data_IF_017141695354
#
_entry.id   IF_017141695354
#
_cell.length_a   1.000
_cell.length_b   1.000
_cell.length_c   1.000
_cell.angle_alpha   90.00
_cell.angle_beta   90.00
_cell.angle_gamma   90.00
#
_symmetry.space_group_name_H-M   'P 1'
#
loop_
_entity.id
_entity.type
_entity.pdbx_description
1 polymer ?
#
# COMPACT_ATOMS: atom_id res chain seq x y z
N UNK A 1 -15.21 -35.89 7.01
CA UNK A 1 -15.39 -34.33 7.87
C UNK A 1 -14.64 -33.28 7.55
N UNK A 2 -14.94 -32.40 6.90
CA UNK A 2 -13.50 -31.46 6.88
C UNK A 2 -14.27 -30.23 7.92
N UNK A 3 -13.12 -30.73 9.14
CA UNK A 3 -13.21 -29.48 9.89
C UNK A 3 -12.80 -28.24 9.32
N UNK A 4 -13.93 -27.51 8.86
CA UNK A 4 -13.75 -25.79 8.92
C UNK A 4 -13.38 -24.95 10.23
N UNK A 5 -12.20 -25.12 9.83
CA UNK A 5 -11.04 -24.42 10.85
C UNK A 5 -12.13 -23.29 10.64
N UNK A 6 -12.99 -22.36 11.84
CA UNK A 6 -13.20 -20.72 11.38
C UNK A 6 -11.47 -20.22 11.81
N UNK A 7 -11.12 -19.88 10.41
CA UNK A 7 -9.87 -18.47 10.39
C UNK A 7 -10.65 -17.84 11.26
N UNK A 8 -9.85 -17.26 12.35
CA UNK A 8 -10.36 -15.90 12.94
C UNK A 8 -9.98 -14.42 12.04
N UNK A 9 -10.97 -13.98 11.95
CA UNK A 9 -10.60 -12.85 10.73
C UNK A 9 -9.34 -11.92 11.07
N UNK A 10 -8.43 -12.27 10.78
CA UNK A 10 -6.92 -11.67 10.84
C UNK A 10 -7.12 -9.89 11.60
N UNK A 11 -7.80 -9.55 10.33
CA UNK A 11 -7.96 -7.79 9.94
C UNK A 11 -8.77 -7.12 11.56
N UNK A 12 -10.30 -8.49 11.23
CA UNK A 12 -10.83 -7.74 12.57
C UNK A 12 -9.97 -8.29 14.50
N UNK A 13 -9.32 -8.90 14.07
CA UNK A 13 -8.42 -9.79 15.32
C UNK A 13 -7.76 -8.32 15.91
N UNK A 14 -7.07 -7.95 14.94
CA UNK A 14 -6.13 -6.94 15.14
C UNK A 14 -6.92 -5.63 15.63
N UNK A 15 -7.78 -5.05 14.86
CA UNK A 15 -8.59 -4.02 15.38
C UNK A 15 -9.11 -4.12 16.73
N UNK A 16 -9.46 -5.47 17.04
CA UNK A 16 -10.21 -5.55 18.47
C UNK A 16 -8.98 -5.54 19.50
N UNK A 17 -7.97 -6.13 19.51
CA UNK A 17 -6.40 -5.79 19.86
C UNK A 17 -6.42 -5.00 20.27
N UNK A 18 -6.02 -3.61 19.21
CA UNK A 18 -6.00 -1.89 19.42
C UNK A 18 -7.21 -1.20 19.89
N UNK A 19 -8.20 -1.86 20.08
CA UNK A 19 -9.62 -1.15 20.70
C UNK A 19 -9.30 -1.68 22.33
N UNK A 20 -8.68 -2.86 22.19
CA UNK A 20 -8.55 -3.40 23.90
C UNK A 20 -7.23 -3.09 24.57
N UNK A 21 -6.73 -2.41 24.27
CA UNK A 21 -5.06 -1.23 24.33
C UNK A 21 -5.40 -0.30 24.67
N UNK A 22 -6.47 0.59 23.79
CA UNK A 22 -6.64 1.90 23.89
C UNK A 22 -7.63 2.07 25.29
N UNK A 23 -7.37 2.97 25.40
CA UNK A 23 -8.93 3.89 26.18
C UNK A 23 -10.07 4.42 25.39
N UNK A 24 -11.32 4.40 25.56
CA UNK A 24 -12.86 4.83 25.15
C UNK A 24 -12.63 6.78 25.15
N UNK A 25 -12.64 6.88 24.19
CA UNK A 25 -12.28 8.61 23.27
C UNK A 25 -11.12 9.26 23.26
N UNK A 26 -10.16 7.77 23.44
CA UNK A 26 -8.60 7.79 22.79
C UNK A 26 -8.73 7.99 21.02
N UNK A 27 -7.91 8.46 20.24
CA UNK A 27 -8.19 8.56 19.13
C UNK A 27 -7.46 7.23 18.10
N UNK A 28 -6.96 6.54 18.95
CA UNK A 28 -6.89 4.83 18.29
C UNK A 28 -8.00 3.81 18.60
N UNK A 29 -8.92 4.13 19.29
CA UNK A 29 -9.85 3.32 20.02
C UNK A 29 -11.24 3.92 19.36
N UNK A 30 -11.51 5.40 18.83
CA UNK A 30 -13.10 5.26 18.10
C UNK A 30 -12.29 5.11 16.55
N UNK A 31 -11.21 5.29 16.29
CA UNK A 31 -10.44 5.23 14.51
C UNK A 31 -10.82 3.68 14.44
N UNK A 32 -10.27 2.59 15.42
CA UNK A 32 -10.24 1.26 15.23
C UNK A 32 -11.96 0.54 15.54
N UNK A 33 -12.24 1.59 16.33
CA UNK A 33 -14.34 1.24 16.56
C UNK A 33 -14.73 1.30 14.55
N UNK A 34 -14.67 2.39 13.58
CA UNK A 34 -14.97 2.91 12.57
C UNK A 34 -14.56 2.26 11.43
N UNK A 35 -13.07 1.65 11.48
CA UNK A 35 -12.41 0.70 10.60
C UNK A 35 -13.23 -0.37 10.88
N UNK A 36 -13.22 -0.73 11.99
CA UNK A 36 -13.77 -2.27 12.49
C UNK A 36 -14.93 -2.17 11.36
N UNK A 37 -15.76 -1.32 11.69
CA UNK A 37 -17.36 -1.30 10.50
C UNK A 37 -16.75 -1.26 9.67
N UNK A 38 -15.86 -0.40 9.05
CA UNK A 38 -15.21 -0.47 7.52
C UNK A 38 -15.40 -1.87 6.75
N UNK A 39 -14.57 -2.33 7.51
CA UNK A 39 -13.89 -3.45 6.74
C UNK A 39 -15.38 -4.93 7.40
N UNK A 40 -16.25 -4.93 8.07
CA UNK A 40 -17.00 -5.91 8.21
C UNK A 40 -18.32 -5.70 6.70
N UNK A 41 -18.21 -7.47 7.32
CA UNK A 41 -19.29 -7.90 5.88
C UNK A 41 -20.37 -6.97 5.76
N UNK A 42 -21.28 -6.79 6.52
CA UNK A 42 -22.75 -5.83 6.54
C UNK A 42 -22.11 -4.06 7.01
N UNK A 43 -20.59 -3.95 7.09
CA UNK A 43 -20.32 -2.78 7.35
C UNK A 43 -20.66 -1.67 7.11
N UNK A 44 -20.09 -0.21 7.29
CA UNK A 44 -20.58 0.86 6.60
C UNK A 44 -19.43 1.49 5.40
N UNK A 45 -19.89 1.92 4.63
CA UNK A 45 -19.06 2.33 3.38
C UNK A 45 -17.67 2.99 3.38
N UNK A 46 -16.51 3.21 3.14
CA UNK A 46 -16.14 4.45 3.09
C UNK A 46 -16.19 5.76 2.87
N UNK A 47 -17.03 6.18 2.27
CA UNK A 47 -17.40 7.71 2.19
C UNK A 47 -18.22 7.67 3.63
N UNK A 48 -19.09 6.56 4.45
CA UNK A 48 -19.50 6.76 5.76
C UNK A 48 -18.63 7.00 7.24
N UNK A 49 -17.56 5.83 6.69
CA UNK A 49 -16.90 6.08 7.32
C UNK A 49 -15.40 7.37 7.79
N UNK A 50 -15.38 7.49 6.50
CA UNK A 50 -14.61 9.20 6.25
C UNK A 50 -15.04 10.58 6.99
N UNK A 51 -17.05 10.03 6.67
CA UNK A 51 -17.64 11.21 7.16
C UNK A 51 -17.84 10.98 8.84
N UNK A 52 -17.41 9.82 9.80
CA UNK A 52 -17.47 9.47 11.21
C UNK A 52 -15.85 10.12 11.63
N UNK A 53 -14.62 9.94 10.96
CA UNK A 53 -13.79 10.16 11.29
C UNK A 53 -13.74 11.94 11.28
N UNK A 54 -14.11 12.38 10.23
CA UNK A 54 -14.10 14.16 10.13
C UNK A 54 -15.27 14.48 11.20
N UNK A 55 -16.26 14.14 11.56
CA UNK A 55 -17.02 14.30 12.64
C UNK A 55 -16.23 14.14 13.96
N UNK A 56 -16.10 13.17 14.04
CA UNK A 56 -14.71 12.71 15.51
C UNK A 56 -13.96 13.93 15.71
N UNK A 57 -12.96 14.29 14.77
CA UNK A 57 -12.08 15.57 14.51
C UNK A 57 -12.96 16.53 15.05
N UNK A 58 -13.98 16.61 14.25
CA UNK A 58 -14.84 18.32 14.73
C UNK A 58 -15.08 18.41 16.22
N UNK A 59 -15.88 16.87 16.45
CA UNK A 59 -16.43 17.25 17.88
C UNK A 59 -15.58 17.23 19.19
N UNK A 60 -14.61 16.67 19.17
CA UNK A 60 -14.05 16.03 20.03
C UNK A 60 -12.75 16.66 19.99
N UNK A 61 -11.88 16.53 19.15
CA UNK A 61 -10.48 17.45 19.07
C UNK A 61 -10.21 19.28 18.47
N UNK A 62 -11.28 19.07 17.83
CA UNK A 62 -11.16 20.74 17.52
C UNK A 62 -11.67 21.64 18.53
N UNK A 63 -10.51 22.54 19.17
CA UNK A 63 -11.12 23.02 20.39
C UNK A 63 -11.99 24.36 19.66
N UNK A 64 -13.04 24.65 20.74
CA UNK A 64 -13.92 25.47 20.48
C UNK A 64 -13.77 26.75 20.33
N UNK A 65 -12.61 27.24 20.90
CA UNK A 65 -11.94 28.49 21.04
C UNK A 65 -10.89 28.86 20.36
N UNK A 66 -10.94 30.04 18.80
CA UNK A 66 -9.92 30.16 18.29
C UNK A 66 -8.71 30.83 18.86
N UNK A 67 -8.41 30.96 20.03
CA UNK A 67 -7.14 31.24 20.53
C UNK A 67 -6.27 29.85 20.77
N UNK A 68 -6.83 28.74 20.61
CA UNK A 68 -6.21 27.50 20.96
C UNK A 68 -5.65 27.10 19.34
N UNK A 69 -5.32 27.70 18.23
CA UNK A 69 -4.70 27.01 17.25
C UNK A 69 -3.56 26.43 17.25
N UNK A 70 -3.03 26.44 18.56
CA UNK A 70 -1.68 25.16 18.38
C UNK A 70 -2.08 24.18 18.58
N UNK A 71 -3.24 24.08 19.59
CA UNK A 71 -3.98 22.60 20.06
C UNK A 71 -4.77 22.04 19.05
N UNK A 72 -5.62 22.76 18.03
CA UNK A 72 -5.81 22.51 16.65
C UNK A 72 -5.18 21.51 15.96
N UNK A 73 -3.68 21.77 16.18
CA UNK A 73 -2.34 21.48 15.11
C UNK A 73 -2.48 20.22 15.71
N UNK A 74 -2.18 20.07 17.28
CA UNK A 74 -1.45 18.83 18.26
C UNK A 74 -2.78 17.59 17.64
N UNK A 75 -4.30 18.08 18.17
CA UNK A 75 -5.46 17.33 17.47
C UNK A 75 -5.05 16.43 15.99
N UNK A 76 -4.98 17.48 14.89
CA UNK A 76 -4.82 16.41 13.66
C UNK A 76 -3.63 15.72 13.84
N UNK A 77 -2.62 16.41 13.84
CA UNK A 77 -1.63 15.51 13.72
C UNK A 77 -1.59 14.07 15.09
N UNK A 78 -2.45 14.25 15.56
CA UNK A 78 -2.27 12.59 16.44
C UNK A 78 -3.56 11.84 16.09
N UNK A 79 -4.76 12.46 15.52
CA UNK A 79 -5.50 11.76 14.42
C UNK A 79 -5.09 11.24 13.60
N UNK A 80 -4.34 11.56 12.58
CA UNK A 80 -3.47 11.14 11.68
C UNK A 80 -2.71 10.11 11.78
N UNK A 81 -2.11 10.58 12.94
CA UNK A 81 -0.86 9.22 13.18
C UNK A 81 -1.91 8.23 13.57
N UNK A 82 -2.58 8.18 14.26
CA UNK A 82 -3.57 6.75 14.77
C UNK A 82 -4.16 6.54 13.65
N UNK A 83 -5.09 7.15 12.76
CA UNK A 83 -5.50 6.72 11.66
C UNK A 83 -4.24 5.99 10.96
N UNK A 84 -3.26 6.27 10.81
CA UNK A 84 -2.28 6.17 9.10
C UNK A 84 -1.77 4.83 9.83
N UNK A 85 -1.66 4.37 11.38
CA UNK A 85 -0.82 4.00 11.82
C UNK A 85 -1.75 2.17 12.04
N UNK A 86 -3.27 2.48 12.39
CA UNK A 86 -4.20 1.63 11.77
C UNK A 86 -4.33 1.11 10.62
N UNK A 87 -4.06 1.80 9.51
CA UNK A 87 -4.52 1.37 8.51
C UNK A 87 -3.20 0.36 7.88
N UNK A 88 -2.22 1.33 8.15
CA UNK A 88 -0.55 0.30 7.83
C UNK A 88 -0.73 -0.91 8.64
N UNK A 89 -0.97 -0.83 9.76
CA UNK A 89 -1.04 -2.07 10.46
C UNK A 89 -2.59 -2.95 9.72
N UNK A 90 -3.41 -2.74 9.30
CA UNK A 90 -4.77 -3.41 8.36
C UNK A 90 -3.74 -3.59 7.19
N UNK A 91 -2.72 -2.93 6.45
CA UNK A 91 -2.16 -3.66 5.07
C UNK A 91 -1.07 -4.12 5.43
N UNK A 92 -0.84 -4.68 6.56
CA UNK A 92 -0.26 -5.91 7.03
C UNK A 92 -0.66 -7.22 7.12
N UNK A 93 -1.66 -6.82 7.67
CA UNK A 93 -2.62 -7.99 8.11
C UNK A 93 -3.65 -8.78 7.38
N UNK A 94 -4.17 -7.82 6.52
CA UNK A 94 -5.32 -8.26 5.86
C UNK A 94 -4.31 -8.64 4.52
N UNK A 95 -4.81 -10.25 3.96
CA UNK A 95 -4.00 -10.89 3.56
C UNK A 95 -4.39 -10.04 1.97
N UNK A 96 -3.12 -10.22 1.15
CA UNK A 96 -2.62 -9.50 -0.65
C UNK A 96 -3.72 -9.22 -1.16
N UNK A 97 -4.69 -10.67 -1.14
CA UNK A 97 -5.62 -10.45 -2.53
C UNK A 97 -7.01 -10.27 -1.96
N UNK A 98 -6.95 -9.79 -0.41
CA UNK A 98 -8.52 -9.44 0.23
C UNK A 98 -8.88 -7.91 -0.08
N UNK A 99 -10.22 -7.78 -0.61
CA UNK A 99 -11.01 -7.05 -1.03
C UNK A 99 -10.79 -6.01 0.02
N UNK A 100 -10.83 -5.99 1.42
CA UNK A 100 -10.85 -5.02 2.24
C UNK A 100 -9.59 -4.08 2.46
N UNK A 101 -8.64 -4.82 1.81
CA UNK A 101 -7.43 -3.39 1.29
C UNK A 101 -8.16 -2.21 0.62
N UNK A 102 -9.22 -2.74 -0.90
CA UNK A 102 -9.52 -1.82 -1.73
C UNK A 102 -10.53 -0.79 -1.01
N UNK A 103 -10.97 -1.37 0.46
CA UNK A 103 -12.12 -0.54 1.22
C UNK A 103 -11.10 0.72 1.94
N UNK A 104 -9.80 0.58 2.70
CA UNK A 104 -9.02 1.55 2.62
C UNK A 104 -8.85 2.44 1.99
N UNK A 105 -7.97 1.87 0.72
CA UNK A 105 -7.84 2.97 -0.49
C UNK A 105 -9.04 3.86 -0.64
N UNK A 106 -10.11 3.64 -0.69
CA UNK A 106 -11.54 4.31 -0.96
C UNK A 106 -11.70 4.97 -0.23
N UNK A 107 -11.32 4.58 1.40
CA UNK A 107 -11.53 5.54 2.65
C UNK A 107 -10.68 6.64 2.72
N UNK A 108 -9.21 6.64 2.32
CA UNK A 108 -8.51 7.67 1.91
C UNK A 108 -8.32 8.24 1.06
N UNK A 109 -8.99 7.89 -0.26
CA UNK A 109 -9.51 8.70 -1.11
C UNK A 109 -11.14 9.76 -0.75
N UNK A 110 -11.94 8.96 -0.05
CA UNK A 110 -12.64 9.94 0.49
C UNK A 110 -12.73 11.15 1.27
N UNK A 111 -11.71 10.55 2.46
CA UNK A 111 -10.92 11.44 3.33
C UNK A 111 -10.60 12.48 2.60
N UNK A 112 -10.05 12.60 1.61
CA UNK A 112 -9.55 13.31 0.14
C UNK A 112 -10.39 14.41 -0.23
N UNK A 113 -11.61 13.82 -0.47
CA UNK A 113 -12.80 14.58 -0.82
C UNK A 113 -13.67 15.68 0.01
N UNK A 114 -13.60 15.27 1.37
CA UNK A 114 -13.94 16.13 2.45
C UNK A 114 -13.55 17.73 1.83
N UNK A 115 -14.21 18.70 2.71
CA UNK A 115 -14.31 20.10 2.50
C UNK A 115 -12.57 20.42 3.22
N UNK A 116 -11.33 20.80 2.71
CA UNK A 116 -10.61 21.03 3.12
C UNK A 116 -10.15 21.88 4.16
N UNK A 117 -9.19 21.75 5.29
CA UNK A 117 -8.84 22.64 6.31
C UNK A 117 -7.36 22.93 6.11
N UNK A 118 -7.11 24.27 6.79
CA UNK A 118 -5.38 24.61 6.55
C UNK A 118 -5.54 24.08 8.51
N UNK A 119 -4.18 23.49 8.09
CA UNK A 119 -3.37 23.36 9.34
C UNK A 119 -2.11 22.98 9.37
N UNK A 120 -1.75 23.57 10.60
CA UNK A 120 0.26 23.40 10.30
C UNK A 120 0.38 22.43 11.38
N UNK A 121 1.10 21.64 10.61
CA UNK A 121 2.18 20.22 10.91
C UNK A 121 3.46 20.70 10.75
N UNK A 122 4.40 20.41 12.27
CA UNK A 122 5.02 21.25 12.38
C UNK A 122 5.56 22.71 11.92
N UNK A 123 6.42 22.39 10.99
CA UNK A 123 7.05 23.98 10.15
C UNK A 123 6.08 24.16 8.92
N UNK A 124 5.13 23.02 8.53
CA UNK A 124 4.84 23.05 7.16
C UNK A 124 2.88 23.69 6.96
N UNK A 125 2.78 24.18 6.34
CA UNK A 125 0.74 25.07 6.09
C UNK A 125 0.75 23.48 5.62
N UNK A 126 -0.50 22.34 6.15
CA UNK A 126 -0.83 21.45 5.63
C UNK A 126 -2.53 21.61 5.04
N UNK A 127 -2.55 20.87 3.85
CA UNK A 127 -3.89 21.10 3.88
C UNK A 127 -4.47 19.21 3.92
N UNK A 128 -5.35 19.57 5.53
CA UNK A 128 -5.72 17.68 5.78
C UNK A 128 -6.43 16.99 4.86
N UNK A 129 -5.90 15.60 5.20
CA UNK A 129 -6.20 14.44 4.40
C UNK A 129 -5.35 14.52 3.23
N UNK A 130 -5.34 15.53 2.47
CA UNK A 130 -4.46 15.89 1.02
C UNK A 130 -3.21 15.81 0.99
N UNK A 131 -2.62 16.67 2.01
CA UNK A 131 -0.92 16.46 1.81
C UNK A 131 -0.41 15.25 2.59
N UNK A 132 -0.98 14.84 3.65
CA UNK A 132 -0.62 13.97 4.93
C UNK A 132 0.44 13.45 4.67
N UNK A 133 1.58 14.43 5.07
CA UNK A 133 3.00 13.95 5.49
C UNK A 133 3.64 12.78 6.50
N UNK A 134 2.53 12.44 7.34
CA UNK A 134 2.96 11.31 8.48
C UNK A 134 2.98 10.12 7.23
N UNK A 135 1.44 9.92 6.27
CA UNK A 135 1.04 8.19 6.21
C UNK A 135 2.72 8.19 4.86
N UNK A 136 2.88 9.26 4.36
CA UNK A 136 4.26 8.73 3.56
C UNK A 136 5.55 8.51 4.68
N UNK A 137 5.70 9.02 5.39
CA UNK A 137 6.90 8.37 5.84
C UNK A 137 6.43 7.38 6.75
N UNK A 138 5.96 7.02 6.92
CA UNK A 138 4.91 5.78 7.73
C UNK A 138 5.36 4.38 6.67
N UNK A 139 4.78 4.80 5.48
CA UNK A 139 4.73 4.18 4.73
C UNK A 139 5.91 3.42 4.27
N UNK A 140 7.10 4.59 4.70
CA UNK A 140 8.69 4.46 4.01
C UNK A 140 9.18 2.95 5.43
N UNK A 141 8.48 3.71 6.67
CA UNK A 141 9.20 3.34 7.54
C UNK A 141 8.72 1.57 7.76
N UNK A 142 7.88 1.37 7.83
CA UNK A 142 7.10 -0.28 7.64
C UNK A 142 7.30 -0.69 6.27
N UNK A 143 7.76 0.09 4.96
CA UNK A 143 8.37 -0.63 3.73
C UNK A 143 9.74 -1.35 4.00
N UNK A 144 10.59 -0.70 5.18
CA UNK A 144 11.68 -0.55 5.44
C UNK A 144 11.54 -2.05 6.64
N UNK A 145 10.52 -2.17 7.27
CA UNK A 145 10.21 -2.97 8.24
C UNK A 145 9.57 -4.34 8.14
N UNK A 146 9.61 -4.48 6.67
CA UNK A 146 8.85 -5.51 6.41
C UNK A 146 9.51 -6.47 5.20
N UNK A 147 10.37 -5.83 5.14
CA UNK A 147 11.78 -6.35 4.08
C UNK A 147 11.92 -7.92 4.57
N UNK A 148 12.10 -8.76 3.50
CA UNK A 148 12.22 -9.98 3.81
C UNK A 148 13.95 -10.30 3.49
N UNK A 149 14.77 -10.54 4.25
CA UNK A 149 16.12 -10.57 3.48
C UNK A 149 16.26 -12.39 3.64
N UNK A 150 17.82 -12.38 2.83
CA UNK A 150 18.05 -13.94 2.03
C UNK A 150 18.02 -14.61 3.15
N UNK A 151 18.62 -14.14 4.33
CA UNK A 151 18.61 -14.94 5.96
C UNK A 151 18.27 -14.72 6.98
N UNK A 152 16.74 -14.49 6.81
CA UNK A 152 15.50 -14.50 8.15
C UNK A 152 15.78 -15.12 9.05
N UNK A 153 16.36 -14.81 10.66
CA UNK A 153 16.35 -15.64 11.61
C UNK A 153 15.37 -16.28 11.92
N UNK A 154 15.15 -17.39 12.03
CA UNK A 154 13.68 -18.15 12.81
C UNK A 154 13.28 -19.49 12.40
N UNK A 155 12.42 -19.72 12.72
CA UNK A 155 11.51 -21.40 12.72
C UNK A 155 11.25 -21.01 11.24
N UNK A 156 10.74 -22.17 10.67
CA UNK A 156 10.40 -22.42 9.55
C UNK A 156 8.92 -21.35 9.34
N UNK A 157 7.86 -21.34 10.48
CA UNK A 157 6.76 -20.86 10.93
C UNK A 157 6.86 -18.97 11.23
N UNK A 158 7.56 -18.28 11.72
CA UNK A 158 8.65 -17.18 12.13
C UNK A 158 8.68 -16.66 10.40
N UNK A 159 9.25 -17.32 9.52
CA UNK A 159 9.72 -16.70 8.01
C UNK A 159 8.48 -16.87 7.39
N UNK A 160 7.66 -17.81 7.35
CA UNK A 160 6.17 -17.60 6.73
C UNK A 160 5.70 -17.05 6.86
N UNK A 161 5.14 -16.01 8.65
CA UNK A 161 4.44 -15.27 8.80
C UNK A 161 5.60 -14.02 8.46
N UNK A 162 6.82 -13.61 8.12
CA UNK A 162 7.59 -12.95 7.44
C UNK A 162 7.44 -12.39 6.41
N UNK A 163 7.03 -13.37 5.32
CA UNK A 163 6.62 -13.57 4.16
C UNK A 163 4.87 -13.16 3.87
N UNK A 164 4.16 -13.52 4.49
CA UNK A 164 3.12 -13.20 4.22
C UNK A 164 2.49 -12.02 4.78
N UNK A 165 3.32 -11.26 6.05
CA UNK A 165 3.21 -9.89 5.98
C UNK A 165 3.51 -8.69 4.67
N UNK A 166 4.87 -9.09 4.42
CA UNK A 166 5.87 -9.01 3.08
C UNK A 166 4.96 -9.02 2.41
N UNK A 167 4.06 -9.68 1.75
CA UNK A 167 3.89 -9.48 0.91
C UNK A 167 1.97 -9.01 0.84
N UNK A 168 1.54 -8.89 2.05
CA UNK A 168 0.28 -8.17 2.22
C UNK A 168 0.51 -6.45 2.05
N UNK A 169 1.56 -6.47 2.87
CA UNK A 169 2.05 -4.79 2.82
C UNK A 169 2.44 -4.25 1.66
N UNK A 170 3.30 -4.96 0.47
CA UNK A 170 3.62 -4.91 -0.31
C UNK A 170 1.85 -4.78 -1.77
N UNK A 171 1.15 -5.37 -1.26
CA UNK A 171 0.05 -5.35 -2.38
C UNK A 171 -0.65 -4.14 -1.68
N UNK A 172 -0.47 -3.41 -0.86
CA UNK A 172 -1.35 -2.62 0.46
C UNK A 172 -0.48 -1.22 -0.61
N UNK A 173 0.69 -1.54 -0.61
CA UNK A 173 1.36 0.05 -1.27
C UNK A 173 1.73 -0.16 -2.44
N UNK A 174 0.98 -0.80 -3.32
CA UNK A 174 0.82 -1.28 -5.06
C UNK A 174 -0.55 -0.57 -4.96
N UNK A 175 -1.72 -1.19 -4.20
CA UNK A 175 -2.62 -0.27 -4.11
C UNK A 175 -2.48 1.60 -3.98
N UNK A 176 -2.04 1.84 -2.59
CA UNK A 176 -1.31 3.07 -2.54
C UNK A 176 -1.21 3.93 -3.99
N UNK A 177 0.00 2.65 -4.20
CA UNK A 177 0.85 3.38 -5.48
C UNK A 177 -0.33 3.76 -6.99
N UNK A 178 -1.31 2.90 -6.84
CA UNK A 178 -2.12 3.43 -8.34
C UNK A 178 -2.70 4.27 -7.55
N UNK A 179 -3.17 4.56 -6.57
CA UNK A 179 -4.05 5.52 -6.13
C UNK A 179 -3.59 7.02 -6.92
N UNK A 180 -2.46 6.99 -7.19
CA UNK A 180 -1.33 8.06 -6.59
C UNK A 180 -1.10 8.74 -5.60
N UNK A 181 -1.28 7.65 -4.39
CA UNK A 181 -0.66 9.11 -2.77
C UNK A 181 0.51 8.25 -2.36
N UNK A 182 1.55 7.50 -3.01
CA UNK A 182 2.93 7.76 -3.13
C UNK A 182 3.98 8.18 -4.54
N UNK A 183 2.92 9.07 -5.25
CA UNK A 183 3.69 9.70 -6.62
C UNK A 183 4.44 11.12 -5.56
N UNK A 184 6.15 10.91 -5.41
CA UNK A 184 6.68 11.75 -4.88
C UNK A 184 6.71 13.21 -5.63
N UNK A 185 6.49 14.09 -5.72
CA UNK A 185 6.96 15.75 -6.57
C UNK A 185 8.80 15.60 -6.70
N UNK A 186 9.08 15.10 -5.58
CA UNK A 186 10.76 14.99 -6.14
C UNK A 186 11.26 14.25 -7.04
N UNK A 187 10.51 13.51 -7.73
CA UNK A 187 10.84 12.27 -8.42
C UNK A 187 11.17 10.76 -8.24
N UNK A 188 11.26 10.75 -7.09
CA UNK A 188 11.21 9.40 -6.68
C UNK A 188 9.88 8.32 -6.71
N UNK A 189 9.31 9.14 -7.74
CA UNK A 189 7.97 8.09 -7.83
C UNK A 189 7.98 6.57 -8.31
N UNK A 190 7.31 5.57 -7.81
CA UNK A 190 7.86 4.39 -8.11
C UNK A 190 9.17 3.73 -7.22
N UNK A 191 9.14 4.12 -6.09
CA UNK A 191 10.62 4.15 -5.86
C UNK A 191 10.48 2.28 -5.09
N UNK A 192 9.27 2.03 -4.30
CA UNK A 192 9.39 0.95 -3.62
C UNK A 192 8.86 -0.31 -5.36
N UNK A 193 7.86 0.21 -5.54
CA UNK A 193 7.90 -1.04 -6.83
C UNK A 193 9.05 -1.29 -7.69
N UNK A 194 9.72 -0.31 -7.50
CA UNK A 194 11.27 -0.92 -8.65
C UNK A 194 12.09 -1.54 -7.60
N UNK A 195 11.78 -1.30 -6.45
CA UNK A 195 13.27 -2.23 -5.95
C UNK A 195 12.39 -2.96 -5.43
N UNK A 196 11.50 -3.57 -4.73
CA UNK A 196 10.80 -4.90 -4.62
C UNK A 196 10.51 -5.93 -5.64
N UNK A 197 10.26 -5.19 -7.23
CA UNK A 197 9.95 -5.85 -8.57
C UNK A 197 11.64 -5.92 -8.63
N UNK A 198 12.39 -5.95 -8.28
CA UNK A 198 13.99 -6.07 -8.81
C UNK A 198 14.55 -7.32 -7.93
N UNK A 199 13.53 -7.21 -6.56
CA UNK A 199 14.77 -7.84 -5.65
C UNK A 199 13.96 -8.80 -6.23
N UNK A 200 12.37 -9.27 -6.44
CA UNK A 200 11.74 -10.79 -6.93
C UNK A 200 12.52 -11.04 -8.01
N UNK A 201 12.60 -10.46 -9.15
CA UNK A 201 13.29 -11.04 -10.11
C UNK A 201 14.50 -10.96 -10.99
N UNK A 202 15.14 -10.13 -10.45
CA UNK A 202 16.76 -10.39 -10.97
C UNK A 202 17.90 -10.58 -9.81
N UNK A 203 17.45 -10.87 -8.46
CA UNK A 203 18.03 -11.57 -7.64
C UNK A 203 18.34 -12.79 -7.41
N UNK A 204 19.35 -13.38 -7.49
CA UNK A 204 19.40 -15.03 -7.53
C UNK A 204 19.26 -15.31 -6.15
N UNK A 205 18.01 -15.64 -5.83
CA UNK A 205 17.92 -16.49 -4.57
C UNK A 205 17.21 -17.65 -5.11
N UNK A 206 17.88 -18.55 -3.63
CA UNK A 206 17.69 -20.29 -3.56
C UNK A 206 16.27 -20.07 -3.46
N UNK A 207 15.77 -21.24 -4.77
CA UNK A 207 14.04 -21.78 -4.47
C UNK A 207 13.50 -21.93 -3.09
N UNK A 208 12.71 -21.30 -2.33
CA UNK A 208 12.19 -21.68 -1.02
C UNK A 208 11.24 -20.24 -0.91
N UNK A 209 10.17 -20.40 0.81
CA UNK A 209 9.43 -19.13 0.90
C UNK A 209 9.80 -17.77 0.51
N UNK A 210 11.20 -17.50 1.23
CA UNK A 210 11.71 -16.11 0.77
C UNK A 210 11.28 -15.77 -0.23
N UNK A 211 11.93 -16.41 -1.69
CA UNK A 211 12.06 -16.18 -3.05
C UNK A 211 10.22 -15.71 -3.39
N UNK A 212 9.55 -17.16 -3.52
CA UNK A 212 8.64 -17.16 -3.37
C UNK A 212 7.33 -15.91 -3.05
N UNK A 213 7.78 -15.33 -1.75
CA UNK A 213 6.89 -13.83 -1.59
C UNK A 213 7.75 -12.58 -2.09
N UNK A 214 8.86 -12.75 -2.22
CA UNK A 214 9.54 -11.24 -3.19
C UNK A 214 8.69 -11.42 -4.53
N UNK A 215 8.43 -13.08 -5.52
CA UNK A 215 8.43 -12.44 -6.69
C UNK A 215 6.41 -12.69 -6.62
N UNK A 216 5.67 -13.04 -5.29
CA UNK A 216 4.58 -12.57 -5.73
C UNK A 216 4.28 -11.35 -5.05
N UNK A 217 5.19 -10.51 -4.51
CA UNK A 217 5.28 -9.05 -4.20
C UNK A 217 5.10 -8.23 -5.51
N UNK A 218 6.36 -8.69 -6.22
CA UNK A 218 6.57 -8.36 -7.43
C UNK A 218 5.18 -8.34 -8.70
N UNK A 219 4.92 -9.64 -8.58
CA UNK A 219 3.72 -9.67 -9.12
C UNK A 219 2.44 -9.04 -8.96
N UNK A 220 2.03 -8.72 -7.46
CA UNK A 220 1.14 -7.71 -7.06
C UNK A 220 1.59 -6.46 -7.45
N UNK A 221 2.82 -5.84 -7.56
CA UNK A 221 2.86 -4.76 -8.33
C UNK A 221 2.22 -4.60 -9.52
N UNK A 222 2.42 -5.18 -10.52
CA UNK A 222 2.26 -5.02 -12.04
C UNK A 222 0.51 -5.50 -11.88
N UNK A 223 0.14 -6.29 -11.28
CA UNK A 223 -1.35 -6.39 -11.59
C UNK A 223 -2.34 -5.17 -10.79
N UNK A 224 -1.16 -4.35 -9.94
CA UNK A 224 -2.75 -3.50 -9.12
C UNK A 224 -1.98 -1.82 -9.30
N UNK A 225 -0.68 -2.09 -10.27
CA UNK A 225 -0.47 -0.62 -9.97
C UNK A 225 0.60 -0.52 -11.53
N UNK A 226 0.87 -1.69 -12.60
CA UNK A 226 1.07 -1.69 -13.54
C UNK A 226 1.26 -0.86 -14.56
N UNK A 227 -0.14 -0.23 -14.51
CA UNK A 227 -0.46 0.90 -15.51
C UNK A 227 0.65 2.09 -15.32
N UNK A 228 0.74 2.41 -13.80
CA UNK A 228 1.61 3.74 -13.60
C UNK A 228 2.90 2.82 -13.64
N UNK A 229 3.49 2.29 -12.79
CA UNK A 229 4.42 1.31 -13.77
C UNK A 229 5.10 1.92 -14.66
N UNK A 230 4.78 1.09 -15.94
CA UNK A 230 4.71 1.26 -16.62
C UNK A 230 4.42 2.71 -17.60
N UNK A 231 4.00 3.57 -17.29
CA UNK A 231 3.93 4.95 -17.61
C UNK A 231 4.81 5.79 -16.97
N UNK A 232 5.42 5.57 -16.18
CA UNK A 232 6.88 6.09 -15.31
C UNK A 232 7.55 5.77 -16.38
N UNK A 233 8.20 4.06 -16.84
CA UNK A 233 9.09 3.51 -17.52
C UNK A 233 9.27 3.97 -19.12
N UNK A 234 8.18 4.46 -19.10
CA UNK A 234 8.20 5.32 -20.48
C UNK A 234 8.00 7.03 -21.12
N UNK A 235 7.81 8.07 -19.62
CA UNK A 235 7.45 9.15 -19.66
C UNK A 235 8.56 10.23 -19.80
N UNK A 236 9.51 9.27 -19.48
CA UNK A 236 10.99 10.37 -20.02
C UNK A 236 11.22 10.97 -21.63
N UNK A 237 12.01 11.43 -21.72
CA UNK A 237 12.50 12.50 -23.18
C UNK A 237 12.88 11.07 -24.06
N UNK A 238 12.89 11.05 -24.78
CA UNK A 238 13.57 10.16 -26.04
C UNK A 238 15.28 9.98 -25.78
N UNK A 239 16.20 10.90 -25.46
CA UNK A 239 17.11 11.29 -25.74
C UNK A 239 18.21 11.11 -24.15
N UNK A 240 17.11 10.69 -23.37
CA UNK A 240 17.52 10.74 -22.22
C UNK A 240 18.26 9.60 -21.54
N UNK A 241 19.57 9.28 -21.06
CA UNK A 241 19.93 7.86 -20.66
C UNK A 241 19.13 7.36 -19.11
N UNK A 242 18.09 8.16 -18.67
CA UNK A 242 17.28 7.89 -18.06
C UNK A 242 15.86 6.77 -18.36
N UNK A 243 15.45 7.48 -19.50
CA UNK A 243 14.56 6.51 -20.29
C UNK A 243 14.94 5.20 -21.11
N UNK A 244 16.29 5.00 -21.04
CA UNK A 244 16.71 4.09 -21.99
C UNK A 244 16.58 2.67 -20.88
N UNK A 245 16.90 2.96 -19.15
CA UNK A 245 17.15 2.68 -18.51
C UNK A 245 15.92 1.47 -17.86
N UNK A 246 14.67 2.88 -18.25
CA UNK A 246 13.10 2.28 -17.53
C UNK A 246 12.80 1.57 -17.86
N UNK A 247 12.90 1.34 -19.28
CA UNK A 247 12.44 0.80 -20.35
C UNK A 247 13.42 -0.42 -20.24
N UNK A 248 14.37 -0.50 -20.73
CA UNK A 248 15.49 -1.47 -20.29
C UNK A 248 15.15 -2.24 -19.30
N UNK A 249 14.78 -1.72 -18.18
CA UNK A 249 13.92 -2.68 -16.53
C UNK A 249 13.26 -3.02 -17.03
N UNK A 250 11.54 -2.37 -17.18
CA UNK A 250 10.82 -2.73 -17.66
C UNK A 250 10.80 -4.21 -18.83
N UNK A 251 11.72 -3.86 -19.92
CA UNK A 251 11.57 -5.31 -20.52
C UNK A 251 12.23 -6.28 -19.78
N UNK A 252 13.25 -6.58 -18.88
CA UNK A 252 13.89 -7.37 -18.30
C UNK A 252 13.01 -7.80 -17.18
N UNK A 253 12.17 -6.94 -16.78
CA UNK A 253 11.13 -7.70 -15.99
C UNK A 253 10.05 -8.48 -17.02
N UNK A 254 9.42 -8.37 -17.69
CA UNK A 254 8.80 -9.16 -18.56
C UNK A 254 9.30 -10.22 -18.46
N UNK A 255 10.32 -9.92 -19.19
CA UNK A 255 11.46 -11.49 -19.67
C UNK A 255 11.38 -12.47 -18.23
N UNK A 256 11.60 -11.81 -17.70
CA UNK A 256 11.83 -13.20 -16.06
C UNK A 256 10.43 -13.52 -15.51
N UNK A 257 9.35 -12.55 -15.42
CA UNK A 257 8.21 -13.03 -15.16
C UNK A 257 7.41 -13.87 -16.14
N UNK A 258 7.74 -14.21 -18.04
CA UNK A 258 7.72 -15.38 -18.63
C UNK A 258 8.90 -16.34 -18.18
N UNK A 259 9.99 -16.32 -17.85
CA UNK A 259 10.80 -17.35 -17.55
C UNK A 259 10.16 -17.70 -16.47
N UNK A 260 9.43 -17.30 -15.25
CA UNK A 260 9.29 -17.91 -14.31
C UNK A 260 8.52 -18.60 -14.38
N UNK A 261 7.28 -18.23 -15.04
CA UNK A 261 6.13 -18.98 -15.69
C UNK A 261 5.98 -20.42 -16.05
N UNK A 262 7.11 -20.46 -17.35
CA UNK A 262 7.67 -21.24 -17.87
C UNK A 262 8.64 -22.29 -17.44
N UNK A 263 8.90 -22.23 -16.08
CA UNK A 263 9.75 -22.67 -15.28
C UNK A 263 9.68 -23.89 -14.80
N UNK A 264 10.23 -25.57 -14.99
CA UNK A 264 9.43 -26.94 -14.55
C UNK A 264 8.87 -27.10 -13.31
N UNK A 265 10.19 -26.30 -12.48
CA UNK A 265 10.18 -26.58 -10.88
C UNK A 265 9.75 -25.52 -9.96
N UNK A 266 8.97 -24.56 -10.32
CA UNK A 266 8.27 -23.29 -10.07
C UNK A 266 7.10 -23.96 -9.04
N UNK A 267 6.78 -23.36 -8.02
CA UNK A 267 5.39 -23.20 -7.20
C UNK A 267 4.56 -23.11 -7.93
N UNK A 268 2.99 -23.47 -7.89
CA UNK A 268 1.87 -23.37 -8.69
C UNK A 268 1.67 -22.12 -8.87
N UNK A 269 1.18 -21.45 -7.20
CA UNK A 269 0.73 -20.15 -7.50
C UNK A 269 1.65 -19.46 -8.01
N UNK A 270 3.24 -19.48 -7.81
CA UNK A 270 4.17 -18.37 -8.11
C UNK A 270 4.37 -18.20 -9.96
N UNK A 271 3.90 -19.45 -10.41
CA UNK A 271 3.84 -19.79 -12.02
C UNK A 271 2.61 -18.73 -12.22
N UNK A 272 0.86 -18.97 -11.81
CA UNK A 272 0.11 -18.55 -12.06
C UNK A 272 0.43 -17.34 -11.50
N UNK A 273 1.27 -16.47 -10.71
CA UNK A 273 1.18 -14.86 -10.51
C UNK A 273 1.99 -14.23 -11.44
N UNK A 274 3.27 -15.04 -11.61
CA UNK A 274 3.67 -14.49 -12.72
C UNK A 274 3.37 -14.71 -14.14
N UNK A 275 2.42 -15.37 -14.68
CA UNK A 275 1.91 -15.86 -16.33
C UNK A 275 0.77 -14.67 -15.99
N UNK A 276 -0.05 -14.14 -14.98
CA UNK A 276 -0.51 -12.71 -14.80
C UNK A 276 0.21 -11.33 -15.18
N UNK A 277 1.05 -11.27 -14.47
CA UNK A 277 1.73 -10.50 -14.46
C UNK A 277 2.35 -10.14 -15.37
N UNK A 278 3.23 -11.03 -16.33
CA UNK A 278 3.76 -10.66 -17.52
C UNK A 278 2.39 -10.68 -18.66
N UNK A 279 1.23 -11.53 -18.85
CA UNK A 279 0.22 -11.18 -19.15
C UNK A 279 -0.61 -9.45 -19.05
N UNK A 280 -0.59 -8.89 -18.49
CA UNK A 280 -0.79 -7.46 -18.23
C UNK A 280 0.42 -6.57 -18.70
N UNK A 281 1.56 -6.69 -18.03
CA UNK A 281 2.91 -6.25 -18.93
C UNK A 281 2.43 -6.39 -20.29
N UNK A 282 2.13 -7.41 -21.53
CA UNK A 282 1.92 -7.34 -22.75
C UNK A 282 1.19 -7.12 -23.12
N UNK A 283 -0.02 -6.70 -22.39
CA UNK A 283 -1.60 -6.11 -22.80
C UNK A 283 -1.02 -4.64 -22.55
N UNK A 284 -0.62 -4.46 -21.49
CA UNK A 284 -0.07 -2.27 -21.78
C UNK A 284 0.97 -2.12 -22.69
N UNK A 285 1.41 -3.01 -23.13
CA UNK A 285 2.59 -2.69 -23.75
C UNK A 285 1.76 -2.54 -25.42
N UNK A 286 1.31 -3.31 -25.63
CA UNK A 286 0.06 -3.41 -26.78
C UNK A 286 -0.97 -2.44 -26.92
N UNK A 287 -1.76 -1.99 -25.71
CA UNK A 287 -2.10 -0.81 -25.51
C UNK A 287 -1.88 0.43 -25.73
N UNK A 288 -0.45 0.18 -25.96
CA UNK A 288 0.19 2.04 -26.39
C UNK A 288 0.50 2.35 -27.48
N UNK A 289 -1.04 2.86 -27.89
CA UNK A 289 -1.06 4.96 -28.38
C UNK A 289 0.38 5.39 -27.74
N UNK A 290 1.36 5.88 -28.78
CA UNK A 290 2.39 6.90 -28.51
C UNK A 290 1.86 7.97 -28.04
N UNK A 291 1.59 8.18 -27.80
CA UNK A 291 1.25 9.38 -26.83
C UNK A 291 1.83 10.78 -27.56
N UNK A 292 0.68 11.32 -28.33
CA UNK A 292 1.08 12.21 -29.58
C UNK A 292 2.15 13.03 -28.85
N UNK A 293 3.08 13.50 -29.70
CA UNK A 293 4.05 14.52 -29.40
C UNK A 293 3.23 15.54 -29.81
N UNK A 294 3.60 16.10 -28.26
CA UNK A 294 2.65 17.36 -28.06
C UNK A 294 3.67 18.44 -29.37
N UNK A 295 2.97 19.08 -30.00
CA UNK A 295 3.56 19.62 -30.84
C UNK A 295 4.06 21.00 -30.08
N UNK A 296 4.99 22.09 -30.46
CA UNK A 296 5.59 22.91 -29.87
C UNK A 296 4.51 24.59 -29.16
#
# INVERSE_FOLDING_TARGET
MAETSITRDEGIAYLEEEISEAYEGDETYELAYILKRLIAEDGITPQGAAQQIDSYYEDDLLPSQPILQKEKAKGMINLLGALDDLICGLGSVLHYNDVRQDALIQLILELRKLPPRQVVIGDNECTDYKDNPIFVRQVYENWNGYQVYDSLPGTPLEVQESCDKYVNWSSFIARCTSAGFLADKEGYEYKYSTVDISSGLEEEIPQGKIRNARILAAANYILLAGSGIRNYCHSYSSDSDRRRRAWEMWNVWKEKFEAIANGQDEDPDIKNAAEKAHAVMVELDASGHDAPENPP
#
